data_IF_756345208663
#
_entry.id   IF_756345208663
#
_cell.length_a   1.000
_cell.length_b   1.000
_cell.length_c   1.000
_cell.angle_alpha   90.00
_cell.angle_beta   90.00
_cell.angle_gamma   90.00
#
_symmetry.space_group_name_H-M   'P 1'
#
loop_
_entity.id
_entity.type
_entity.pdbx_description
1 polymer ?
#
# COMPACT_ATOMS: atom_id res chain seq x y z
N UNK A 1 0.48 29.56 -26.35
CA UNK A 1 0.97 29.99 -25.20
C UNK A 1 1.24 28.88 -24.23
N UNK A 2 1.98 29.28 -23.35
CA UNK A 2 2.19 27.84 -22.51
C UNK A 2 1.70 28.45 -21.17
N UNK A 3 0.71 27.10 -20.60
CA UNK A 3 0.21 27.08 -19.21
C UNK A 3 1.33 27.29 -18.11
N UNK A 4 1.64 28.64 -17.57
CA UNK A 4 1.94 28.33 -16.10
C UNK A 4 1.94 28.20 -15.05
N UNK A 5 2.29 26.39 -14.81
CA UNK A 5 1.51 25.60 -13.48
C UNK A 5 2.59 26.09 -12.40
N UNK A 6 1.12 26.64 -11.03
CA UNK A 6 2.04 26.70 -10.03
C UNK A 6 1.79 26.31 -8.77
N UNK A 7 3.25 25.58 -7.94
CA UNK A 7 3.01 24.20 -7.09
C UNK A 7 2.32 24.93 -5.92
N UNK A 8 2.13 26.07 -5.54
CA UNK A 8 1.70 26.97 -3.99
C UNK A 8 0.74 25.89 -3.54
N UNK A 9 -0.03 25.14 -4.18
CA UNK A 9 -1.67 24.80 -3.49
C UNK A 9 -2.19 23.80 -4.29
N UNK A 10 -3.02 23.82 -4.56
CA UNK A 10 -4.10 22.07 -5.02
C UNK A 10 -4.84 23.10 -6.12
N UNK A 11 -5.18 24.20 -5.34
CA UNK A 11 -5.98 24.91 -6.38
C UNK A 11 -5.40 26.15 -7.54
N UNK A 12 -4.52 26.53 -7.33
CA UNK A 12 -3.07 26.82 -8.27
C UNK A 12 -2.71 26.10 -9.09
N UNK A 13 -2.06 24.80 -8.91
CA UNK A 13 -2.04 23.48 -9.58
C UNK A 13 -3.21 23.25 -10.41
N UNK A 14 -4.48 23.03 -10.36
CA UNK A 14 -5.26 23.01 -10.83
C UNK A 14 -6.05 23.96 -11.32
N UNK A 15 -5.42 25.44 -11.86
CA UNK A 15 -6.08 25.76 -12.20
C UNK A 15 -6.89 26.51 -13.96
N UNK A 16 -5.83 25.86 -14.49
CA UNK A 16 -5.56 25.46 -15.51
C UNK A 16 -6.41 24.39 -16.36
N UNK A 17 -6.61 23.19 -14.76
CA UNK A 17 -7.44 22.25 -15.56
C UNK A 17 -6.62 21.14 -15.42
N UNK A 18 -6.95 19.40 -15.48
CA UNK A 18 -5.99 18.44 -15.03
C UNK A 18 -5.01 18.01 -16.33
N UNK A 19 -6.09 18.27 -17.48
CA UNK A 19 -5.00 18.50 -18.86
C UNK A 19 -4.12 19.35 -18.81
N UNK A 20 -3.68 20.57 -18.84
CA UNK A 20 -2.79 21.19 -18.50
C UNK A 20 -2.09 20.61 -17.74
N UNK A 21 -2.41 20.14 -16.71
CA UNK A 21 -1.16 19.91 -15.53
C UNK A 21 -0.86 18.75 -15.99
N UNK A 22 -1.39 17.56 -16.36
CA UNK A 22 -1.25 16.64 -17.48
C UNK A 22 0.02 16.75 -18.79
N UNK A 23 -0.41 17.65 -19.39
CA UNK A 23 0.85 18.44 -20.27
C UNK A 23 1.61 18.78 -20.14
N UNK A 24 1.73 19.63 -18.72
CA UNK A 24 3.36 20.32 -18.21
C UNK A 24 4.10 19.06 -17.96
N UNK A 25 3.14 18.06 -17.02
CA UNK A 25 4.33 16.77 -16.46
C UNK A 25 4.48 15.97 -17.71
N UNK A 26 4.10 15.45 -18.43
CA UNK A 26 4.39 14.88 -19.74
C UNK A 26 5.51 15.40 -20.59
N UNK A 27 5.43 17.06 -20.63
CA UNK A 27 6.50 17.85 -21.47
C UNK A 27 8.24 17.44 -20.75
N UNK A 28 7.64 17.45 -18.80
CA UNK A 28 9.00 17.63 -18.53
C UNK A 28 9.43 15.98 -18.12
N UNK A 29 8.51 14.89 -18.19
CA UNK A 29 9.33 13.49 -18.51
C UNK A 29 9.37 12.68 -19.92
N UNK A 30 8.99 13.49 -20.89
CA UNK A 30 9.63 13.49 -21.86
C UNK A 30 10.85 14.10 -22.28
N UNK A 31 11.06 14.72 -21.96
CA UNK A 31 12.62 15.57 -22.05
C UNK A 31 13.35 14.76 -21.24
N UNK A 32 13.29 14.44 -20.17
CA UNK A 32 13.92 13.70 -19.21
C UNK A 32 14.12 11.76 -19.53
N UNK A 33 12.90 11.35 -20.49
CA UNK A 33 13.04 10.45 -20.96
C UNK A 33 13.69 10.03 -22.63
N UNK A 34 13.81 11.42 -23.14
CA UNK A 34 14.42 11.30 -24.62
C UNK A 34 13.16 10.61 -25.41
N UNK A 35 11.58 10.67 -25.03
CA UNK A 35 10.59 9.90 -25.44
C UNK A 35 9.38 10.13 -25.20
N UNK A 36 8.15 10.54 -26.29
CA UNK A 36 6.98 10.84 -25.70
C UNK A 36 6.51 9.99 -24.86
N UNK A 37 5.96 10.31 -23.81
CA UNK A 37 5.46 9.77 -22.58
C UNK A 37 4.17 8.80 -22.85
N UNK A 38 4.33 7.37 -22.72
CA UNK A 38 3.75 6.23 -22.58
C UNK A 38 2.50 6.24 -21.54
N UNK A 39 1.14 6.69 -22.66
CA UNK A 39 -0.35 6.44 -21.81
C UNK A 39 -0.53 5.33 -21.74
N UNK A 40 -0.75 4.82 -20.71
CA UNK A 40 -1.46 3.40 -19.92
C UNK A 40 -2.30 3.27 -18.95
N UNK A 41 -3.16 2.42 -19.52
CA UNK A 41 -4.46 2.45 -18.82
C UNK A 41 -3.89 1.22 -17.54
N UNK A 42 -4.41 1.72 -16.42
CA UNK A 42 -4.54 0.68 -15.40
C UNK A 42 -5.76 -0.01 -15.21
N UNK A 43 -5.80 -1.22 -15.35
CA UNK A 43 -6.72 -1.88 -14.89
C UNK A 43 -6.77 -3.20 -14.01
N UNK A 44 -7.70 -3.25 -12.50
CA UNK A 44 -7.22 -4.24 -12.03
C UNK A 44 -8.81 -4.80 -11.37
N UNK A 45 -9.17 -6.40 -11.21
CA UNK A 45 -10.07 -6.54 -10.78
C UNK A 45 -10.39 -7.66 -9.77
N UNK A 46 -11.13 -7.64 -8.81
CA UNK A 46 -11.16 -8.74 -7.72
C UNK A 46 -10.05 -8.81 -6.95
N UNK A 47 -9.42 -7.36 -7.09
CA UNK A 47 -7.95 -7.74 -6.08
C UNK A 47 -8.29 -7.72 -4.44
N UNK A 48 -7.57 -8.87 -4.06
CA UNK A 48 -7.91 -8.85 -2.31
C UNK A 48 -6.54 -9.06 -2.21
N UNK A 49 -6.25 -8.72 -0.83
CA UNK A 49 -4.87 -8.47 -0.15
C UNK A 49 -4.62 -9.05 1.18
N UNK A 50 -4.05 -10.41 1.50
CA UNK A 50 -4.26 -10.71 2.78
C UNK A 50 -3.23 -11.16 2.96
N UNK A 51 -2.78 -10.70 4.62
CA UNK A 51 -1.51 -11.20 5.58
C UNK A 51 -1.69 -11.83 6.70
N UNK A 52 -1.30 -12.75 6.95
CA UNK A 52 -1.15 -13.82 8.24
C UNK A 52 -0.09 -12.82 8.71
N UNK A 53 -0.70 -12.66 10.43
CA UNK A 53 -0.22 -11.89 11.62
C UNK A 53 -0.24 -13.01 12.37
N UNK A 54 0.86 -13.33 13.34
CA UNK A 54 1.55 -13.90 14.33
C UNK A 54 1.20 -12.98 15.57
N UNK A 55 -0.07 -13.48 16.14
CA UNK A 55 -0.50 -12.60 17.15
C UNK A 55 -0.05 -13.42 18.52
N UNK A 56 0.65 -12.48 19.38
CA UNK A 56 1.47 -12.94 20.63
C UNK A 56 0.44 -13.04 21.32
N UNK A 57 -0.10 -14.00 22.09
CA UNK A 57 -1.58 -13.73 23.27
C UNK A 57 -0.62 -12.56 24.45
N UNK A 58 -1.57 -12.34 24.72
CA UNK A 58 -1.47 -11.30 25.90
C UNK A 58 -1.33 -11.75 27.34
N UNK A 59 -1.35 -13.55 27.57
CA UNK A 59 -1.13 -13.78 28.66
C UNK A 59 0.48 -13.58 29.22
N UNK A 60 1.35 -13.36 28.22
CA UNK A 60 2.92 -13.16 28.31
C UNK A 60 2.82 -11.78 28.78
N UNK A 61 2.27 -11.41 28.77
CA UNK A 61 2.37 -9.55 29.76
C UNK A 61 1.90 -9.54 31.17
N UNK A 62 1.91 -10.63 32.04
CA UNK A 62 2.35 -10.54 33.33
C UNK A 62 3.56 -10.46 33.82
N UNK A 63 4.33 -9.54 34.03
CA UNK A 63 5.27 -8.92 34.47
C UNK A 63 5.63 -9.96 36.10
N UNK A 64 5.39 -11.31 35.79
CA UNK A 64 5.96 -12.20 36.79
C UNK A 64 7.35 -11.74 37.23
N UNK A 65 8.02 -11.83 38.46
CA UNK A 65 9.34 -11.52 38.18
C UNK A 65 10.63 -12.48 37.89
N UNK A 66 11.09 -11.77 37.28
CA UNK A 66 12.57 -13.20 36.60
C UNK A 66 12.94 -13.72 37.53
N UNK A 67 12.87 -15.02 38.02
CA UNK A 67 13.29 -16.13 39.09
C UNK A 67 13.59 -17.28 38.16
N UNK A 68 14.74 -17.76 38.70
CA UNK A 68 15.34 -19.03 37.59
C UNK A 68 14.12 -20.04 37.66
N UNK A 69 13.12 -20.15 38.48
CA UNK A 69 11.97 -21.10 38.04
C UNK A 69 10.97 -20.66 37.14
N UNK A 70 10.79 -19.16 36.89
CA UNK A 70 10.25 -18.61 36.20
C UNK A 70 10.48 -18.57 35.05
N UNK A 71 11.82 -18.61 34.50
CA UNK A 71 12.09 -18.43 32.80
C UNK A 71 12.33 -19.90 32.51
N UNK A 72 12.82 -20.45 33.76
CA UNK A 72 12.57 -21.81 33.01
C UNK A 72 11.13 -22.52 32.47
N UNK A 73 10.09 -22.15 33.28
CA UNK A 73 8.95 -22.83 32.71
C UNK A 73 8.02 -21.56 31.66
N UNK A 74 8.42 -20.41 32.14
CA UNK A 74 8.46 -19.25 30.73
C UNK A 74 9.21 -20.12 29.03
N UNK A 75 10.18 -20.79 29.17
CA UNK A 75 11.03 -21.49 27.80
C UNK A 75 10.37 -22.44 27.99
N UNK A 76 9.72 -23.76 28.62
CA UNK A 76 9.11 -24.82 28.24
C UNK A 76 7.78 -24.34 27.99
N UNK A 77 7.22 -23.25 28.35
CA UNK A 77 5.67 -22.91 27.97
C UNK A 77 5.47 -22.10 26.39
N UNK A 78 6.91 -21.87 25.64
CA UNK A 78 7.13 -21.44 24.38
C UNK A 78 7.77 -22.33 24.08
N UNK A 79 8.17 -23.42 23.91
CA UNK A 79 8.48 -24.09 23.24
C UNK A 79 7.43 -25.50 23.22
N UNK A 80 6.23 -24.77 23.98
CA UNK A 80 4.80 -25.71 23.72
C UNK A 80 3.57 -24.71 23.35
N UNK A 81 3.74 -23.68 23.00
CA UNK A 81 2.96 -22.45 23.09
C UNK A 81 2.94 -22.58 20.87
N UNK A 82 1.35 -22.57 20.71
CA UNK A 82 1.86 -22.91 19.27
C UNK A 82 1.00 -21.30 19.04
N UNK A 83 1.48 -20.77 18.05
CA UNK A 83 1.87 -19.15 17.75
C UNK A 83 0.72 -19.38 16.56
N UNK A 84 -0.33 -18.45 17.47
CA UNK A 84 -1.65 -18.44 16.78
C UNK A 84 -1.01 -17.38 15.45
N UNK A 85 -1.78 -17.82 14.66
CA UNK A 85 -1.74 -17.13 13.27
C UNK A 85 -3.01 -16.91 12.95
N UNK A 86 -3.53 -15.30 12.04
CA UNK A 86 -4.70 -14.84 12.14
C UNK A 86 -4.56 -13.77 10.91
N UNK A 87 -5.23 -14.34 9.79
CA UNK A 87 -5.58 -13.87 8.66
C UNK A 87 -5.77 -12.48 8.39
N UNK A 88 -5.43 -11.67 7.94
CA UNK A 88 -5.98 -10.44 7.86
C UNK A 88 -6.09 -9.63 6.68
N UNK A 89 -7.21 -9.17 6.26
CA UNK A 89 -7.52 -8.76 5.48
C UNK A 89 -7.11 -7.12 5.11
N UNK A 90 -6.20 -6.72 4.08
CA UNK A 90 -5.94 -5.58 3.68
C UNK A 90 -6.44 -5.11 2.85
N UNK A 91 -7.09 -6.13 1.69
CA UNK A 91 -7.87 -5.30 0.56
C UNK A 91 -9.12 -6.26 0.16
N UNK A 92 -10.03 -5.80 -0.19
CA UNK A 92 -10.74 -7.14 -0.38
C UNK A 92 -12.13 -6.85 -1.63
N UNK A 93 -11.55 -7.88 -2.65
CA UNK A 93 -12.35 -7.37 -4.00
C UNK A 93 -12.40 -5.95 -4.48
N UNK A 94 -11.02 -5.27 -4.43
CA UNK A 94 -11.08 -4.09 -4.92
C UNK A 94 -11.05 -4.02 -6.81
N UNK A 95 -11.81 -3.33 -7.56
CA UNK A 95 -12.34 -2.84 -8.74
C UNK A 95 -12.11 -2.02 -9.49
N UNK A 96 -11.13 -1.58 -10.21
CA UNK A 96 -11.17 -0.18 -10.62
C UNK A 96 -10.20 -0.28 -11.81
N UNK A 97 -10.33 1.08 -12.63
CA UNK A 97 -9.80 1.65 -13.89
C UNK A 97 -9.37 2.61 -13.75
N UNK A 98 -7.57 3.32 -14.01
CA UNK A 98 -7.12 4.26 -14.12
C UNK A 98 -6.58 4.67 -15.30
N UNK A 99 -7.49 5.80 -15.82
CA UNK A 99 -7.19 6.35 -17.44
C UNK A 99 -6.06 7.30 -17.80
N UNK A 100 -5.21 6.65 -18.43
CA UNK A 100 -4.17 7.56 -18.95
C UNK A 100 -4.95 9.37 -19.25
N UNK A 101 -3.76 10.18 -18.72
CA UNK A 101 -3.93 12.05 -18.79
C UNK A 101 -5.33 12.06 -17.69
N UNK A 102 -5.81 11.38 -16.94
CA UNK A 102 -6.62 11.65 -15.51
C UNK A 102 -5.41 11.99 -14.12
N UNK A 103 -6.20 12.98 -13.29
CA UNK A 103 -5.49 13.08 -11.66
C UNK A 103 -6.30 12.14 -10.88
N UNK A 104 -5.87 10.76 -10.11
CA UNK A 104 -6.76 10.01 -9.45
C UNK A 104 -6.26 10.34 -8.21
N UNK A 105 -7.19 10.32 -7.45
CA UNK A 105 -7.03 10.99 -6.07
C UNK A 105 -7.26 9.32 -5.03
N UNK A 106 -6.86 9.12 -3.99
CA UNK A 106 -7.41 8.07 -3.49
C UNK A 106 -7.41 8.21 -1.93
N UNK A 107 -8.32 8.19 -1.76
CA UNK A 107 -8.74 8.64 -0.27
C UNK A 107 -9.56 7.47 0.84
N UNK A 108 -9.01 7.35 2.31
CA UNK A 108 -9.63 6.59 3.40
C UNK A 108 -9.03 6.44 4.76
N UNK A 109 -9.53 5.91 5.68
CA UNK A 109 -8.98 5.85 6.61
C UNK A 109 -7.99 5.37 6.93
N UNK A 110 -6.86 5.84 8.25
CA UNK A 110 -5.29 5.33 8.41
C UNK A 110 -5.73 3.67 8.46
N UNK A 111 -4.75 2.96 7.45
CA UNK A 111 -4.79 1.39 7.98
C UNK A 111 -6.10 0.84 6.74
N UNK A 112 -6.25 1.59 6.07
CA UNK A 112 -7.68 1.34 4.85
C UNK A 112 -6.71 0.32 3.33
N UNK A 113 -5.33 0.28 3.42
CA UNK A 113 -4.77 -0.35 2.45
C UNK A 113 -4.21 0.54 1.39
N UNK A 114 -4.59 1.46 1.51
CA UNK A 114 -4.24 2.84 -0.26
C UNK A 114 -3.20 2.31 -0.68
N UNK A 115 -1.72 2.42 0.90
CA UNK A 115 -0.63 2.42 0.26
C UNK A 115 -0.24 0.83 -0.71
N UNK A 116 -0.88 0.13 0.32
CA UNK A 116 -1.37 -1.26 -0.20
C UNK A 116 -1.77 -1.86 -1.83
N UNK A 117 -2.48 -0.65 -2.18
CA UNK A 117 -3.09 -0.83 -3.57
C UNK A 117 -2.04 -0.13 -4.38
N UNK A 118 -1.54 0.68 -4.17
CA UNK A 118 -0.33 1.41 -4.46
C UNK A 118 1.01 1.00 -5.03
N UNK A 119 1.07 0.14 -3.55
CA UNK A 119 2.10 -1.27 -3.87
C UNK A 119 2.44 -2.12 -4.97
N UNK A 120 0.88 -2.61 -5.05
CA UNK A 120 0.66 -3.42 -6.30
C UNK A 120 0.74 -3.21 -7.20
N UNK A 121 -0.55 -1.84 -7.40
CA UNK A 121 -0.44 -1.39 -9.22
C UNK A 121 1.02 -1.30 -9.70
N UNK A 122 1.82 -0.68 -8.95
CA UNK A 122 3.21 -0.43 -9.28
C UNK A 122 4.06 -1.79 -9.41
N UNK A 123 3.75 -2.99 -8.71
CA UNK A 123 4.50 -4.36 -8.98
C UNK A 123 5.51 -4.33 -7.92
N UNK A 124 5.31 -3.36 -6.84
CA UNK A 124 6.25 -3.17 -5.69
C UNK A 124 6.01 -3.45 -4.44
N UNK A 125 4.85 -4.48 -4.17
CA UNK A 125 4.35 -5.41 -3.62
C UNK A 125 5.74 -6.33 -2.84
N UNK A 126 5.56 -6.26 -1.86
CA UNK A 126 6.41 -7.38 -1.14
C UNK A 126 6.12 -8.80 -1.15
N UNK A 127 6.77 -9.51 -1.67
CA UNK A 127 7.06 -10.97 -1.88
C UNK A 127 7.16 -12.00 -0.99
N UNK A 128 6.75 -11.33 0.56
CA UNK A 128 6.73 -12.04 1.87
C UNK A 128 6.27 -13.28 1.96
N UNK A 129 6.48 -14.32 2.47
CA UNK A 129 5.79 -15.58 2.51
C UNK A 129 4.36 -15.68 3.35
N UNK A 130 3.98 -14.25 3.90
CA UNK A 130 2.89 -14.30 5.11
C UNK A 130 2.07 -13.30 3.97
N UNK A 131 2.17 -13.28 3.16
CA UNK A 131 1.06 -12.55 2.03
C UNK A 131 0.77 -13.20 0.60
N UNK A 132 -0.87 -13.21 0.94
CA UNK A 132 -1.39 -13.83 0.03
C UNK A 132 -2.48 -12.44 -0.89
N UNK A 133 -1.93 -12.63 -2.45
CA UNK A 133 -2.91 -11.47 -3.52
C UNK A 133 -3.54 -12.89 -4.51
N UNK A 134 -4.74 -11.98 -4.59
CA UNK A 134 -5.39 -13.04 -5.18
C UNK A 134 -5.99 -11.86 -6.53
N UNK A 135 -6.61 -11.60 -7.38
CA UNK A 135 -7.56 -11.38 -8.21
C UNK A 135 -6.19 -10.89 -9.41
N UNK A 136 -6.75 -10.08 -10.60
CA UNK A 136 -5.82 -9.50 -11.85
C UNK A 136 -5.77 -8.01 -12.06
#
# INVERSE_FOLDING_TARGET
>A
MRATIEYDNGKTLMAQGPQALHDHVASRMEKALGRALPQMEVRFKDVSISADIVVKDETDLKTELPTLANELMKSVREMRSSKHVVKKQVLQNVSGVFKPGTITLVLGQPGSGKSSLMKLLSGRFPSDKNVTIEGD
#
